data_IF_931112780253
#
_entry.id   IF_931112780253
#
_cell.length_a   1.000
_cell.length_b   1.000
_cell.length_c   1.000
_cell.angle_alpha   90.00
_cell.angle_beta   90.00
_cell.angle_gamma   90.00
#
_symmetry.space_group_name_H-M   'P 1'
#
loop_
_entity.id
_entity.type
_entity.pdbx_description
1 polymer ?
2 polymer ?
3 polymer ?
4 water ?
#
# COMPACT_ATOMS: atom_id res chain seq x y z
N UNK A 1 -17.64 -1.23 7.30
CA UNK A 1 -16.93 -0.47 6.27
C UNK A 1 -15.91 -1.36 5.57
N UNK A 2 -16.03 -1.46 4.24
CA UNK A 2 -15.19 -2.36 3.46
C UNK A 2 -14.88 -1.71 2.11
N UNK A 3 -14.03 -2.39 1.34
CA UNK A 3 -13.65 -1.84 0.04
C UNK A 3 -13.03 -2.93 -0.81
N UNK A 4 -13.35 -2.90 -2.11
CA UNK A 4 -12.60 -3.63 -3.14
C UNK A 4 -11.94 -2.61 -4.04
N UNK A 5 -10.63 -2.73 -4.23
CA UNK A 5 -9.86 -1.73 -4.94
C UNK A 5 -8.84 -2.39 -5.85
N UNK A 6 -8.76 -1.89 -7.08
CA UNK A 6 -7.78 -2.34 -8.06
C UNK A 6 -6.79 -1.21 -8.33
N UNK A 7 -5.53 -1.60 -8.49
CA UNK A 7 -4.42 -0.69 -8.74
C UNK A 7 -3.62 -1.22 -9.93
N UNK A 8 -3.56 -0.43 -11.01
CA UNK A 8 -2.78 -0.75 -12.20
C UNK A 8 -1.63 0.22 -12.36
N UNK A 9 -0.48 -0.32 -12.76
CA UNK A 9 0.72 0.45 -13.04
C UNK A 9 1.26 0.00 -14.39
N UNK A 10 1.26 0.91 -15.36
CA UNK A 10 1.82 0.66 -16.68
C UNK A 10 3.02 1.58 -16.87
N UNK A 11 4.20 1.00 -17.04
CA UNK A 11 5.45 1.74 -17.15
C UNK A 11 6.04 1.52 -18.54
N UNK A 12 6.31 2.61 -19.25
CA UNK A 12 6.81 2.50 -20.60
C UNK A 12 8.25 2.00 -20.63
N UNK A 13 8.57 1.19 -21.63
CA UNK A 13 9.91 0.72 -21.88
C UNK A 13 10.38 1.21 -23.24
N UNK A 14 11.68 1.45 -23.43
CA UNK A 14 12.15 1.91 -24.74
C UNK A 14 12.19 0.79 -25.76
N UNK A 17 9.49 -0.66 -26.70
CA UNK A 17 8.64 -1.78 -27.04
C UNK A 17 7.50 -2.00 -26.06
N UNK A 18 7.25 -3.27 -25.72
CA UNK A 18 6.16 -3.60 -24.82
C UNK A 18 6.40 -2.92 -23.47
N UNK A 19 5.43 -2.19 -22.93
CA UNK A 19 5.57 -1.67 -21.57
C UNK A 19 5.32 -2.76 -20.55
N UNK A 20 5.69 -2.47 -19.31
CA UNK A 20 5.43 -3.37 -18.20
C UNK A 20 4.10 -3.00 -17.57
N UNK A 21 3.19 -3.96 -17.49
CA UNK A 21 1.89 -3.76 -16.88
C UNK A 21 1.80 -4.65 -15.64
N UNK A 22 1.57 -4.03 -14.49
CA UNK A 22 1.36 -4.74 -13.23
C UNK A 22 0.01 -4.33 -12.69
N UNK A 23 -0.69 -5.27 -12.06
CA UNK A 23 -1.98 -4.97 -11.45
C UNK A 23 -2.14 -5.76 -10.17
N UNK A 24 -2.79 -5.14 -9.19
CA UNK A 24 -3.06 -5.79 -7.91
C UNK A 24 -4.47 -5.43 -7.45
N UNK A 25 -5.09 -6.35 -6.72
CA UNK A 25 -6.42 -6.14 -6.19
C UNK A 25 -6.48 -6.48 -4.71
N UNK A 26 -7.16 -5.61 -3.96
CA UNK A 26 -7.31 -5.77 -2.52
C UNK A 26 -8.79 -5.75 -2.14
N UNK A 27 -9.15 -6.63 -1.21
CA UNK A 27 -10.34 -6.46 -0.39
C UNK A 27 -9.86 -5.91 0.95
N UNK A 28 -10.29 -4.70 1.27
CA UNK A 28 -9.87 -4.02 2.50
C UNK A 28 -8.34 -3.93 2.47
N UNK A 29 -7.64 -4.38 3.51
CA UNK A 29 -6.19 -4.37 3.54
C UNK A 29 -5.57 -5.73 3.23
N UNK A 30 -6.30 -6.62 2.53
CA UNK A 30 -5.78 -7.91 2.11
C UNK A 30 -5.74 -7.94 0.58
N UNK A 31 -4.61 -8.37 0.02
CA UNK A 31 -4.51 -8.56 -1.42
C UNK A 31 -5.01 -9.96 -1.79
N UNK A 32 -5.59 -10.07 -3.00
CA UNK A 32 -6.12 -11.35 -3.45
C UNK A 32 -5.84 -11.66 -4.91
N UNK A 33 -5.26 -10.75 -5.69
CA UNK A 33 -5.04 -11.03 -7.11
C UNK A 33 -3.87 -10.19 -7.61
N UNK A 34 -3.13 -10.75 -8.56
CA UNK A 34 -1.95 -10.10 -9.12
C UNK A 34 -1.84 -10.45 -10.60
N UNK A 35 -1.25 -9.53 -11.36
CA UNK A 35 -0.95 -9.78 -12.77
C UNK A 35 0.27 -8.95 -13.15
N UNK A 36 1.20 -9.56 -13.87
CA UNK A 36 2.45 -8.92 -14.24
C UNK A 36 2.82 -9.38 -15.64
N UNK A 37 2.89 -8.42 -16.58
CA UNK A 37 3.19 -8.77 -17.96
C UNK A 37 4.59 -9.31 -18.11
N UNK A 38 5.53 -8.86 -17.27
CA UNK A 38 6.89 -9.36 -17.31
C UNK A 38 7.03 -10.82 -16.89
N UNK A 39 5.93 -11.51 -16.57
CA UNK A 39 6.00 -12.91 -16.20
C UNK A 39 6.04 -13.79 -17.45
N UNK A 40 6.40 -15.06 -17.23
CA UNK A 40 6.66 -15.99 -18.33
C UNK A 40 5.43 -16.16 -19.21
N UNK A 41 4.34 -16.65 -18.64
CA UNK A 41 3.04 -16.69 -19.30
C UNK A 41 2.09 -15.94 -18.38
N UNK A 42 1.81 -14.66 -18.63
CA UNK A 42 1.05 -13.87 -17.65
C UNK A 42 -0.37 -14.39 -17.50
N UNK A 43 -0.80 -14.52 -16.25
CA UNK A 43 -2.16 -14.89 -15.93
C UNK A 43 -2.59 -14.12 -14.69
N UNK A 44 -3.89 -14.17 -14.40
CA UNK A 44 -4.38 -13.71 -13.11
C UNK A 44 -3.98 -14.72 -12.04
N UNK A 45 -3.40 -14.22 -10.95
CA UNK A 45 -2.84 -15.11 -9.93
C UNK A 45 -3.45 -14.78 -8.57
N UNK A 46 -4.06 -15.74 -7.89
CA UNK A 46 -4.61 -15.49 -6.55
C UNK A 46 -3.52 -15.19 -5.54
N UNK A 47 -3.85 -14.32 -4.58
CA UNK A 47 -2.95 -13.99 -3.49
C UNK A 47 -3.63 -14.15 -2.13
N UNK A 48 -4.81 -14.76 -2.10
CA UNK A 48 -5.55 -15.04 -0.88
C UNK A 48 -6.28 -16.35 -1.08
N UNK A 49 -6.46 -17.15 -0.03
CA UNK A 49 -7.07 -18.48 -0.22
C UNK A 49 -8.52 -18.44 -0.69
N UNK A 50 -9.26 -17.38 -0.38
CA UNK A 50 -10.69 -17.33 -0.70
C UNK A 50 -10.98 -17.00 -2.15
N UNK A 51 -9.94 -16.90 -3.00
CA UNK A 51 -10.11 -16.91 -4.44
C UNK A 51 -9.36 -18.05 -5.10
N UNK A 52 -8.69 -18.91 -4.31
CA UNK A 52 -7.94 -20.01 -4.88
C UNK A 52 -8.84 -21.10 -5.44
N UNK A 53 -10.00 -21.32 -4.81
CA UNK A 53 -10.93 -22.36 -5.22
C UNK A 53 -12.01 -21.85 -6.17
N UNK A 54 -11.82 -20.67 -6.75
CA UNK A 54 -12.71 -20.24 -7.82
C UNK A 54 -12.47 -21.09 -9.07
N UNK A 55 -13.46 -21.13 -9.94
CA UNK A 55 -13.38 -21.97 -11.11
C UNK A 55 -12.22 -21.63 -12.02
N UNK A 56 -11.89 -22.53 -12.95
CA UNK A 56 -10.93 -22.15 -14.01
C UNK A 56 -11.50 -21.14 -14.99
N UNK A 57 -12.82 -21.17 -15.23
CA UNK A 57 -13.43 -20.14 -16.08
C UNK A 57 -13.26 -18.76 -15.46
N UNK A 58 -13.38 -18.66 -14.14
CA UNK A 58 -13.24 -17.39 -13.47
C UNK A 58 -11.89 -16.76 -13.76
N UNK A 59 -10.83 -17.56 -13.62
CA UNK A 59 -9.48 -17.04 -13.79
C UNK A 59 -9.10 -16.86 -15.24
N UNK A 60 -9.65 -17.67 -16.14
CA UNK A 60 -9.51 -17.38 -17.57
C UNK A 60 -10.10 -16.02 -17.90
N UNK A 61 -11.32 -15.75 -17.41
CA UNK A 61 -11.95 -14.46 -17.69
C UNK A 61 -11.13 -13.31 -17.13
N UNK A 62 -10.81 -13.36 -15.84
CA UNK A 62 -9.98 -12.31 -15.25
C UNK A 62 -8.68 -12.14 -16.05
N UNK A 63 -8.04 -13.24 -16.42
CA UNK A 63 -6.80 -13.16 -17.20
C UNK A 63 -7.02 -12.43 -18.52
N UNK A 64 -8.06 -12.82 -19.26
CA UNK A 64 -8.36 -12.15 -20.53
C UNK A 64 -8.50 -10.65 -20.35
N UNK A 65 -9.16 -10.23 -19.27
CA UNK A 65 -9.37 -8.80 -19.08
C UNK A 65 -8.09 -8.10 -18.65
N UNK A 66 -7.20 -8.79 -17.92
CA UNK A 66 -5.90 -8.21 -17.62
C UNK A 66 -5.08 -8.01 -18.89
N UNK A 67 -5.06 -9.02 -19.76
CA UNK A 67 -4.29 -8.92 -20.99
C UNK A 67 -4.84 -7.81 -21.88
N UNK A 68 -6.17 -7.71 -21.97
CA UNK A 68 -6.78 -6.64 -22.76
C UNK A 68 -6.44 -5.28 -22.18
N UNK A 69 -6.39 -5.18 -20.85
CA UNK A 69 -6.03 -3.89 -20.24
C UNK A 69 -4.57 -3.55 -20.48
N UNK A 70 -3.68 -4.55 -20.49
CA UNK A 70 -2.28 -4.32 -20.82
C UNK A 70 -2.13 -3.80 -22.24
N UNK A 71 -2.74 -4.51 -23.22
CA UNK A 71 -2.77 -4.01 -24.58
C UNK A 71 -3.24 -2.55 -24.61
N UNK A 72 -4.39 -2.29 -23.96
CA UNK A 72 -4.93 -0.93 -23.96
C UNK A 72 -3.96 0.08 -23.37
N UNK A 73 -3.15 -0.35 -22.39
CA UNK A 73 -2.27 0.61 -21.72
C UNK A 73 -1.06 0.96 -22.55
N UNK A 74 -0.61 0.03 -23.41
CA UNK A 74 0.39 0.43 -24.40
C UNK A 74 -0.11 1.63 -25.22
N UNK A 75 -1.30 1.48 -25.81
CA UNK A 75 -1.90 2.55 -26.60
C UNK A 75 -2.06 3.80 -25.75
N UNK A 76 -2.47 3.63 -24.49
CA UNK A 76 -2.70 4.79 -23.62
C UNK A 76 -1.41 5.57 -23.40
N UNK A 77 -0.31 4.87 -23.11
CA UNK A 77 0.96 5.57 -22.93
C UNK A 77 1.35 6.32 -24.19
N UNK A 78 1.14 5.72 -25.36
CA UNK A 78 1.43 6.43 -26.60
C UNK A 78 0.57 7.69 -26.72
N UNK A 79 -0.74 7.56 -26.48
CA UNK A 79 -1.64 8.68 -26.66
C UNK A 79 -1.35 9.81 -25.68
N UNK A 80 -1.07 9.46 -24.42
CA UNK A 80 -0.66 10.48 -23.46
C UNK A 80 0.61 11.18 -23.90
N UNK A 81 1.58 10.41 -24.41
CA UNK A 81 2.76 11.03 -25.02
C UNK A 81 2.35 12.05 -26.09
N UNK A 82 1.29 11.74 -26.84
CA UNK A 82 0.81 12.69 -27.84
C UNK A 82 0.11 13.89 -27.25
N UNK A 83 -0.68 13.70 -26.19
CA UNK A 83 -1.47 14.78 -25.63
C UNK A 83 -0.58 15.88 -25.05
N UNK A 84 0.44 15.48 -24.30
CA UNK A 84 1.39 16.43 -23.72
C UNK A 84 2.54 16.72 -24.66
N UNK A 85 2.47 16.25 -25.91
CA UNK A 85 3.49 16.51 -26.92
C UNK A 85 4.89 16.20 -26.38
N UNK A 86 5.04 14.98 -25.86
CA UNK A 86 6.31 14.52 -25.31
C UNK A 86 7.08 13.71 -26.36
N UNK A 87 8.41 13.65 -26.17
CA UNK A 87 9.27 12.80 -27.01
C UNK A 87 8.96 11.34 -26.79
N UNK A 88 9.86 10.46 -27.22
CA UNK A 88 9.74 9.03 -27.02
C UNK A 88 10.93 8.41 -26.32
N UNK A 89 12.00 9.17 -26.08
CA UNK A 89 13.16 8.59 -25.42
C UNK A 89 12.91 8.35 -23.95
N UNK A 90 12.20 9.26 -23.29
CA UNK A 90 11.97 9.14 -21.86
C UNK A 90 10.88 8.13 -21.53
N UNK A 91 10.90 7.70 -20.27
CA UNK A 91 9.91 6.77 -19.76
C UNK A 91 8.88 7.51 -18.93
N UNK A 92 7.66 6.97 -18.91
CA UNK A 92 6.54 7.59 -18.22
C UNK A 92 5.74 6.49 -17.54
N UNK A 93 4.75 6.91 -16.76
CA UNK A 93 3.99 5.97 -15.94
C UNK A 93 2.53 6.34 -15.98
N UNK A 94 1.70 5.32 -16.13
CA UNK A 94 0.25 5.43 -16.10
C UNK A 94 -0.22 4.63 -14.90
N UNK A 95 -0.97 5.27 -14.01
CA UNK A 95 -1.52 4.61 -12.84
C UNK A 95 -3.04 4.69 -12.89
N UNK A 96 -3.69 3.63 -12.47
CA UNK A 96 -5.14 3.56 -12.47
C UNK A 96 -5.59 2.96 -11.15
N UNK A 97 -6.66 3.50 -10.59
CA UNK A 97 -7.24 2.94 -9.38
C UNK A 97 -8.74 2.98 -9.51
N UNK A 98 -9.39 1.83 -9.34
CA UNK A 98 -10.84 1.83 -9.41
C UNK A 98 -11.41 0.75 -8.49
N UNK A 99 -12.61 0.99 -7.99
CA UNK A 99 -13.25 0.05 -7.10
C UNK A 99 -14.35 0.72 -6.29
N UNK A 100 -14.87 -0.03 -5.32
CA UNK A 100 -16.03 0.41 -4.54
C UNK A 100 -15.74 0.32 -3.05
N UNK A 101 -16.26 1.30 -2.30
CA UNK A 101 -16.18 1.33 -0.84
C UNK A 101 -17.60 1.29 -0.27
N UNK A 102 -17.85 0.28 0.56
CA UNK A 102 -19.08 0.19 1.34
C UNK A 102 -18.88 0.84 2.70
N UNK A 103 -19.88 1.64 3.12
CA UNK A 103 -19.92 2.14 4.46
C UNK A 103 -20.26 1.03 5.43
N UNK A 104 -20.37 1.38 6.72
CA UNK A 104 -20.76 0.39 7.73
C UNK A 104 -22.21 -0.05 7.65
N UNK A 105 -22.93 0.28 6.57
CA UNK A 105 -24.38 0.07 6.45
C UNK A 105 -24.93 -1.24 5.81
N UNK A 106 -24.19 -2.01 5.01
CA UNK A 106 -22.95 -1.67 4.37
C UNK A 106 -23.26 -1.44 2.91
N UNK A 107 -23.86 -0.29 2.63
CA UNK A 107 -24.19 0.11 1.29
C UNK A 107 -23.01 0.80 0.61
N UNK A 108 -23.09 0.91 -0.71
CA UNK A 108 -22.07 1.61 -1.48
C UNK A 108 -21.87 3.02 -0.95
N UNK A 109 -20.71 3.28 -0.36
CA UNK A 109 -20.40 4.64 0.07
C UNK A 109 -19.75 5.44 -1.05
N UNK A 110 -18.81 4.85 -1.78
CA UNK A 110 -18.15 5.60 -2.85
C UNK A 110 -17.74 4.66 -3.97
N UNK A 111 -17.63 5.23 -5.16
CA UNK A 111 -17.07 4.53 -6.30
C UNK A 111 -15.94 5.32 -6.91
N UNK A 112 -14.91 4.60 -7.37
CA UNK A 112 -13.65 5.20 -7.78
C UNK A 112 -13.25 4.72 -9.16
N UNK A 113 -12.83 5.66 -10.01
CA UNK A 113 -12.20 5.42 -11.31
C UNK A 113 -11.33 6.64 -11.61
N UNK A 114 -10.06 6.57 -11.23
CA UNK A 114 -9.17 7.72 -11.34
C UNK A 114 -7.80 7.26 -11.81
N UNK A 115 -7.12 8.14 -12.57
CA UNK A 115 -5.87 7.80 -13.23
C UNK A 115 -4.84 8.89 -12.99
N UNK A 116 -3.58 8.55 -13.26
CA UNK A 116 -2.45 9.45 -13.05
C UNK A 116 -1.39 9.23 -14.10
N UNK A 117 -0.77 10.32 -14.54
CA UNK A 117 0.33 10.29 -15.49
C UNK A 117 1.55 10.94 -14.84
N UNK A 118 2.67 10.23 -14.88
CA UNK A 118 3.92 10.70 -14.26
C UNK A 118 3.69 11.11 -12.81
N UNK A 119 2.78 10.40 -12.13
CA UNK A 119 2.48 10.65 -10.74
C UNK A 119 1.53 11.79 -10.48
N UNK A 120 1.01 12.43 -11.52
CA UNK A 120 0.13 13.59 -11.37
C UNK A 120 -1.30 13.18 -11.72
N UNK A 121 -2.26 13.73 -10.98
CA UNK A 121 -3.67 13.52 -11.30
C UNK A 121 -3.90 13.72 -12.79
N UNK A 122 -4.69 12.82 -13.38
CA UNK A 122 -5.05 12.96 -14.78
C UNK A 122 -6.55 13.19 -14.92
N UNK A 123 -7.36 12.15 -14.75
CA UNK A 123 -8.81 12.26 -14.81
C UNK A 123 -9.41 11.30 -13.80
N UNK A 124 -10.45 11.75 -13.10
CA UNK A 124 -11.06 10.99 -12.01
C UNK A 124 -12.58 11.08 -12.08
N UNK A 125 -13.24 9.95 -11.87
CA UNK A 125 -14.71 9.94 -11.82
C UNK A 125 -15.15 10.51 -10.48
N UNK A 126 -16.09 11.46 -10.54
CA UNK A 126 -16.54 12.16 -9.34
C UNK A 126 -17.43 11.25 -8.48
N UNK A 127 -17.66 11.67 -7.25
CA UNK A 127 -18.51 10.91 -6.34
C UNK A 127 -19.90 10.67 -6.92
N UNK A 128 -20.42 11.61 -7.73
CA UNK A 128 -21.74 11.39 -8.32
C UNK A 128 -21.78 10.21 -9.28
N UNK A 129 -20.62 9.71 -9.72
CA UNK A 129 -20.56 8.67 -10.74
C UNK A 129 -21.31 9.08 -12.01
N UNK A 130 -21.34 10.39 -12.28
CA UNK A 130 -22.00 10.92 -13.46
C UNK A 130 -21.20 12.00 -14.18
N UNK A 131 -20.06 12.43 -13.63
CA UNK A 131 -19.25 13.48 -14.23
C UNK A 131 -17.79 13.20 -13.94
N UNK A 132 -16.90 13.94 -14.63
CA UNK A 132 -15.46 13.72 -14.56
C UNK A 132 -14.73 14.98 -14.10
N UNK A 133 -13.71 14.76 -13.27
CA UNK A 133 -12.75 15.78 -12.90
C UNK A 133 -11.49 15.56 -13.73
N UNK A 134 -11.24 16.45 -14.68
CA UNK A 134 -10.01 16.44 -15.46
C UNK A 134 -9.04 17.45 -14.86
N UNK A 135 -7.81 17.02 -14.59
CA UNK A 135 -6.83 17.92 -14.02
C UNK A 135 -6.25 18.90 -15.04
N UNK A 136 -6.31 18.57 -16.33
CA UNK A 136 -5.64 19.30 -17.38
C UNK A 136 -6.57 19.44 -18.56
N UNK A 137 -6.30 20.46 -19.39
CA UNK A 137 -7.00 20.55 -20.66
C UNK A 137 -6.62 19.39 -21.56
N UNK A 138 -5.39 18.88 -21.42
CA UNK A 138 -5.02 17.64 -22.10
C UNK A 138 -5.86 16.47 -21.61
N UNK A 139 -6.03 16.36 -20.29
CA UNK A 139 -6.92 15.34 -19.74
C UNK A 139 -8.34 15.50 -20.25
N UNK A 140 -8.72 16.72 -20.64
CA UNK A 140 -10.06 16.94 -21.15
C UNK A 140 -10.27 16.37 -22.53
N UNK A 141 -9.19 16.03 -23.25
CA UNK A 141 -9.33 15.21 -24.45
C UNK A 141 -10.01 13.90 -24.11
N UNK A 142 -9.45 13.18 -23.13
CA UNK A 142 -10.08 11.98 -22.61
C UNK A 142 -11.47 12.28 -22.09
N UNK A 143 -11.63 13.39 -21.35
CA UNK A 143 -12.94 13.72 -20.81
C UNK A 143 -14.00 13.79 -21.90
N UNK A 144 -13.72 14.49 -22.99
CA UNK A 144 -14.71 14.64 -24.04
C UNK A 144 -14.93 13.33 -24.79
N UNK A 145 -13.86 12.53 -24.95
CA UNK A 145 -14.04 11.17 -25.47
C UNK A 145 -15.06 10.39 -24.64
N UNK A 146 -14.90 10.41 -23.31
CA UNK A 146 -15.72 9.61 -22.42
C UNK A 146 -17.14 10.16 -22.30
N UNK A 147 -17.28 11.48 -22.26
CA UNK A 147 -18.61 12.08 -22.23
C UNK A 147 -19.38 11.79 -23.51
N UNK A 148 -18.69 11.81 -24.64
CA UNK A 148 -19.34 11.42 -25.89
C UNK A 148 -19.80 9.97 -25.83
N UNK A 149 -19.05 9.12 -25.12
CA UNK A 149 -19.34 7.69 -25.08
C UNK A 149 -20.17 7.27 -23.87
N UNK A 150 -20.60 8.19 -23.02
CA UNK A 150 -21.35 7.86 -21.80
C UNK A 150 -20.57 6.86 -20.94
N UNK A 151 -19.31 7.20 -20.69
CA UNK A 151 -18.45 6.35 -19.88
C UNK A 151 -18.96 6.27 -18.45
N UNK A 152 -19.26 7.43 -17.85
CA UNK A 152 -19.73 7.46 -16.47
C UNK A 152 -20.88 6.48 -16.27
N UNK A 153 -21.79 6.42 -17.23
CA UNK A 153 -22.91 5.48 -17.17
C UNK A 153 -22.43 4.06 -16.91
N UNK A 154 -21.56 3.56 -17.78
CA UNK A 154 -21.10 2.19 -17.66
C UNK A 154 -20.38 1.97 -16.34
N UNK A 155 -19.55 2.93 -15.92
CA UNK A 155 -18.79 2.73 -14.70
C UNK A 155 -19.68 2.80 -13.46
N UNK A 156 -20.73 3.62 -13.51
CA UNK A 156 -21.74 3.60 -12.45
C UNK A 156 -22.43 2.24 -12.39
N UNK A 157 -22.71 1.65 -13.56
CA UNK A 157 -23.34 0.33 -13.58
C UNK A 157 -22.42 -0.72 -12.96
N UNK A 158 -21.12 -0.63 -13.22
CA UNK A 158 -20.20 -1.60 -12.65
C UNK A 158 -20.04 -1.39 -11.15
N UNK A 159 -19.82 -0.13 -10.73
CA UNK A 159 -19.50 0.14 -9.34
C UNK A 159 -20.70 -0.11 -8.43
N UNK A 160 -21.88 0.36 -8.83
CA UNK A 160 -23.08 0.11 -8.05
C UNK A 160 -23.56 -1.34 -8.17
N UNK A 161 -23.13 -2.06 -9.19
CA UNK A 161 -23.61 -3.40 -9.43
C UNK A 161 -22.63 -4.51 -9.08
N UNK A 162 -21.91 -5.01 -10.08
CA UNK A 162 -21.08 -6.19 -9.89
C UNK A 162 -19.92 -5.95 -8.92
N UNK A 163 -19.45 -4.70 -8.77
CA UNK A 163 -18.38 -4.42 -7.81
C UNK A 163 -18.82 -4.77 -6.40
N UNK A 164 -19.94 -4.20 -5.95
CA UNK A 164 -20.40 -4.46 -4.58
C UNK A 164 -20.83 -5.91 -4.43
N UNK A 165 -21.33 -6.52 -5.51
CA UNK A 165 -21.79 -7.91 -5.42
C UNK A 165 -20.61 -8.85 -5.17
N UNK A 166 -19.52 -8.68 -5.93
CA UNK A 166 -18.38 -9.55 -5.76
C UNK A 166 -17.54 -9.16 -4.54
N UNK A 167 -17.62 -7.92 -4.09
CA UNK A 167 -17.04 -7.56 -2.81
C UNK A 167 -17.76 -8.29 -1.69
N UNK A 168 -19.08 -8.20 -1.65
CA UNK A 168 -19.84 -8.90 -0.63
C UNK A 168 -19.61 -10.40 -0.70
N UNK A 169 -19.47 -10.93 -1.92
CA UNK A 169 -19.33 -12.37 -2.05
C UNK A 169 -17.94 -12.84 -1.63
N UNK A 170 -16.91 -12.06 -1.95
CA UNK A 170 -15.57 -12.33 -1.41
C UNK A 170 -15.59 -12.27 0.11
N UNK A 171 -16.14 -11.18 0.67
CA UNK A 171 -16.25 -11.05 2.11
C UNK A 171 -16.94 -12.26 2.72
N UNK A 172 -17.93 -12.82 2.02
CA UNK A 172 -18.59 -14.04 2.46
C UNK A 172 -17.62 -15.21 2.47
N UNK A 173 -17.05 -15.53 1.31
CA UNK A 173 -16.23 -16.73 1.21
C UNK A 173 -14.94 -16.63 2.01
N UNK A 174 -14.61 -15.44 2.49
CA UNK A 174 -13.41 -15.26 3.30
C UNK A 174 -13.73 -14.59 4.63
N UNK A 175 -14.97 -14.76 5.10
CA UNK A 175 -15.40 -14.09 6.33
C UNK A 175 -14.50 -14.48 7.50
N UNK A 176 -14.07 -15.74 7.55
CA UNK A 176 -13.17 -16.18 8.62
C UNK A 176 -11.89 -15.37 8.64
N UNK A 177 -11.51 -14.83 7.49
CA UNK A 177 -10.34 -14.00 7.31
C UNK A 177 -10.68 -12.51 7.35
N UNK A 178 -11.60 -12.07 6.48
CA UNK A 178 -11.79 -10.65 6.22
C UNK A 178 -12.65 -9.96 7.26
N UNK A 179 -13.47 -10.69 8.01
CA UNK A 179 -14.38 -10.09 8.97
C UNK A 179 -14.00 -10.42 10.41
N UNK A 180 -12.71 -10.59 10.65
CA UNK A 180 -12.21 -10.84 12.00
C UNK A 180 -11.04 -9.88 12.21
N UNK A 181 -11.26 -8.87 13.06
CA UNK A 181 -10.24 -7.87 13.34
C UNK A 181 -9.34 -8.36 14.46
N UNK A 182 -8.04 -8.16 14.29
CA UNK A 182 -7.04 -8.50 15.29
C UNK A 182 -6.71 -7.24 16.09
N UNK A 183 -6.89 -7.30 17.40
CA UNK A 183 -6.51 -6.17 18.23
C UNK A 183 -5.00 -6.05 18.28
N UNK A 184 -4.47 -4.84 18.46
CA UNK A 184 -3.01 -4.70 18.57
C UNK A 184 -2.51 -5.22 19.91
N UNK A 185 -1.45 -6.01 19.85
CA UNK A 185 -0.63 -6.27 21.03
C UNK A 185 0.25 -5.05 21.27
N UNK A 186 0.21 -4.53 22.49
CA UNK A 186 0.79 -3.25 22.81
C UNK A 186 1.71 -3.35 24.02
N UNK A 187 2.71 -2.48 24.05
CA UNK A 187 3.60 -2.33 25.18
C UNK A 187 4.34 -1.02 25.02
N UNK A 188 5.09 -0.64 26.04
CA UNK A 188 5.84 0.61 26.05
C UNK A 188 7.29 0.33 26.39
N UNK A 189 8.20 0.99 25.67
CA UNK A 189 9.63 0.96 25.96
C UNK A 189 10.10 2.34 26.40
N UNK A 190 11.25 2.33 27.07
CA UNK A 190 11.79 3.50 27.73
C UNK A 190 13.30 3.55 27.49
N UNK A 191 13.79 4.73 27.15
CA UNK A 191 15.21 4.87 26.85
C UNK A 191 15.76 6.17 27.44
N UNK A 192 16.58 6.11 28.49
CA UNK A 192 17.25 7.32 28.97
C UNK A 192 18.13 7.92 27.88
N UNK A 193 17.92 9.20 27.61
CA UNK A 193 18.75 9.90 26.63
C UNK A 193 19.87 10.62 27.38
N UNK A 194 19.50 11.54 28.25
CA UNK A 194 20.48 12.37 28.96
C UNK A 194 20.01 12.54 30.40
N UNK A 195 20.69 13.41 31.15
CA UNK A 195 20.22 13.72 32.50
C UNK A 195 18.92 14.51 32.49
N UNK A 196 18.57 15.10 31.35
CA UNK A 196 17.33 15.88 31.24
C UNK A 196 16.19 15.13 30.55
N UNK A 197 16.48 14.15 29.69
CA UNK A 197 15.47 13.61 28.80
C UNK A 197 15.48 12.09 28.78
N UNK A 198 14.33 11.55 28.38
CA UNK A 198 14.18 10.14 28.08
C UNK A 198 13.16 10.01 26.96
N UNK A 199 13.08 8.82 26.39
CA UNK A 199 12.17 8.54 25.28
C UNK A 199 11.19 7.46 25.69
N UNK A 200 9.91 7.74 25.47
CA UNK A 200 8.85 6.75 25.59
C UNK A 200 8.43 6.33 24.19
N UNK A 201 8.31 5.02 23.97
CA UNK A 201 7.86 4.51 22.67
C UNK A 201 6.72 3.52 22.90
N UNK A 202 5.57 3.84 22.31
CA UNK A 202 4.35 3.06 22.42
C UNK A 202 4.19 2.19 21.17
N UNK A 203 4.09 0.88 21.38
CA UNK A 203 4.11 -0.10 20.29
C UNK A 203 2.71 -0.67 20.07
N UNK A 204 2.38 -0.88 18.80
CA UNK A 204 1.16 -1.56 18.40
C UNK A 204 1.51 -2.54 17.30
N UNK A 205 1.28 -3.83 17.55
CA UNK A 205 1.74 -4.89 16.67
C UNK A 205 0.64 -5.89 16.39
N UNK A 206 0.74 -6.54 15.23
CA UNK A 206 -0.09 -7.69 14.93
C UNK A 206 -1.57 -7.41 14.79
N UNK A 207 -1.95 -6.20 14.37
CA UNK A 207 -3.35 -5.83 14.29
C UNK A 207 -3.84 -5.80 12.84
N UNK A 208 -5.15 -5.97 12.70
CA UNK A 208 -5.81 -5.86 11.40
C UNK A 208 -7.25 -5.38 11.62
N UNK A 209 -7.73 -4.43 10.79
CA UNK A 209 -7.10 -3.76 9.65
C UNK A 209 -6.03 -2.77 10.06
N UNK A 210 -5.42 -2.11 9.07
CA UNK A 210 -4.32 -1.19 9.33
C UNK A 210 -4.76 0.12 9.96
N UNK A 211 -6.05 0.44 9.92
CA UNK A 211 -6.52 1.70 10.50
C UNK A 211 -6.40 1.66 12.01
N UNK A 212 -5.58 2.54 12.57
CA UNK A 212 -5.29 2.57 14.00
C UNK A 212 -4.94 4.00 14.38
N UNK A 213 -5.10 4.32 15.67
CA UNK A 213 -4.76 5.65 16.17
C UNK A 213 -3.94 5.50 17.44
N UNK A 214 -2.73 6.08 17.44
CA UNK A 214 -1.84 6.10 18.59
C UNK A 214 -1.61 7.56 18.98
N UNK A 215 -1.90 7.90 20.23
CA UNK A 215 -1.66 9.27 20.68
C UNK A 215 -1.04 9.26 22.07
N UNK A 216 -0.05 10.13 22.27
CA UNK A 216 0.50 10.36 23.60
C UNK A 216 -0.20 11.54 24.25
N UNK A 217 -0.51 11.39 25.52
CA UNK A 217 -1.08 12.45 26.32
C UNK A 217 -0.18 12.70 27.53
N UNK A 218 -0.21 13.93 28.02
CA UNK A 218 0.49 14.31 29.24
C UNK A 218 -0.55 14.81 30.22
N UNK A 219 -0.71 14.10 31.34
CA UNK A 219 -1.71 14.43 32.35
C UNK A 219 -3.07 14.67 31.70
N UNK A 220 -3.42 13.80 30.75
CA UNK A 220 -4.71 13.87 30.09
C UNK A 220 -4.83 14.91 29.01
N UNK A 221 -3.70 15.36 28.44
CA UNK A 221 -3.70 16.36 27.38
C UNK A 221 -2.85 15.85 26.21
N UNK A 222 -3.45 15.75 25.03
CA UNK A 222 -2.74 15.35 23.83
C UNK A 222 -1.45 16.16 23.68
N UNK A 223 -0.38 15.50 23.24
CA UNK A 223 0.93 16.15 23.16
C UNK A 223 1.54 15.93 21.79
N UNK A 224 2.17 16.99 21.26
CA UNK A 224 2.79 16.98 19.95
C UNK A 224 4.18 17.60 20.03
N UNK A 225 5.21 16.78 19.80
CA UNK A 225 6.56 17.29 19.56
C UNK A 225 7.17 16.50 18.40
N UNK A 226 7.24 15.17 18.47
CA UNK A 226 7.01 14.33 19.65
C UNK A 226 8.36 13.73 19.99
N UNK A 227 8.60 12.57 19.38
CA UNK A 227 9.92 12.13 18.93
C UNK A 227 9.68 11.33 17.66
N UNK A 228 8.43 10.87 17.47
CA UNK A 228 7.95 10.50 16.15
C UNK A 228 6.59 9.82 16.18
N UNK A 229 5.86 9.93 15.07
CA UNK A 229 4.84 8.95 14.73
C UNK A 229 5.25 8.31 13.41
N UNK A 230 5.23 6.98 13.36
CA UNK A 230 5.78 6.25 12.22
C UNK A 230 4.63 5.74 11.36
N UNK A 231 4.88 5.63 10.06
CA UNK A 231 3.83 5.17 9.16
C UNK A 231 3.47 3.72 9.47
N UNK A 232 2.17 3.41 9.46
CA UNK A 232 1.72 2.04 9.65
C UNK A 232 2.37 1.14 8.62
N UNK A 233 2.96 0.04 9.09
CA UNK A 233 3.76 -0.80 8.21
C UNK A 233 3.26 -2.25 8.23
N UNK A 234 3.42 -2.98 7.12
CA UNK A 234 3.01 -4.39 7.10
C UNK A 234 4.00 -5.29 7.85
N UNK A 235 3.45 -6.20 8.66
CA UNK A 235 4.28 -7.15 9.37
C UNK A 235 4.78 -8.27 8.47
N UNK A 236 4.05 -8.58 7.40
CA UNK A 236 4.41 -9.63 6.47
C UNK A 236 3.55 -10.86 6.58
N UNK A 237 2.65 -10.91 7.56
CA UNK A 237 1.78 -12.04 7.78
C UNK A 237 0.31 -11.64 7.66
N UNK A 238 0.03 -10.49 7.07
CA UNK A 238 -1.32 -9.98 6.97
C UNK A 238 -1.69 -8.95 8.02
N UNK A 239 -0.90 -8.84 9.09
CA UNK A 239 -1.16 -7.87 10.14
C UNK A 239 -0.23 -6.68 9.98
N UNK A 240 -0.42 -5.67 10.81
CA UNK A 240 0.28 -4.42 10.68
C UNK A 240 0.89 -3.99 12.02
N UNK A 241 1.71 -2.95 11.92
CA UNK A 241 2.50 -2.44 13.03
C UNK A 241 2.49 -0.93 12.98
N UNK A 242 2.79 -0.32 14.12
CA UNK A 242 2.94 1.12 14.20
C UNK A 242 3.43 1.44 15.60
N UNK A 243 4.22 2.50 15.72
CA UNK A 243 4.61 2.99 17.03
C UNK A 243 4.62 4.51 17.05
N UNK A 244 4.46 5.04 18.26
CA UNK A 244 4.42 6.48 18.49
C UNK A 244 5.30 6.76 19.71
N UNK A 245 6.25 7.66 19.56
CA UNK A 245 7.21 7.93 20.62
C UNK A 245 7.29 9.43 20.91
N UNK A 246 7.66 9.75 22.15
CA UNK A 246 7.71 11.12 22.63
C UNK A 246 8.89 11.26 23.59
N UNK A 247 9.53 12.43 23.59
CA UNK A 247 10.60 12.75 24.52
C UNK A 247 10.00 13.45 25.73
N UNK A 248 10.43 13.05 26.92
CA UNK A 248 9.90 13.60 28.16
C UNK A 248 11.03 13.87 29.13
N UNK A 249 10.84 14.82 30.05
CA UNK A 249 11.83 14.99 31.13
C UNK A 249 12.14 13.67 31.83
N UNK A 250 13.41 13.49 32.19
CA UNK A 250 13.97 12.18 32.52
C UNK A 250 13.31 11.50 33.72
N UNK A 251 12.46 12.18 34.48
CA UNK A 251 11.83 11.54 35.63
C UNK A 251 10.31 11.56 35.65
N UNK A 252 9.69 12.23 34.69
CA UNK A 252 8.25 12.47 34.69
C UNK A 252 7.49 11.50 33.80
N UNK A 253 7.99 10.27 33.67
CA UNK A 253 7.36 9.32 32.76
C UNK A 253 5.91 9.06 33.13
N UNK A 254 5.60 9.05 34.44
CA UNK A 254 4.25 8.69 34.86
C UNK A 254 3.20 9.67 34.37
N UNK A 255 3.60 10.89 33.98
CA UNK A 255 2.67 11.87 33.44
C UNK A 255 2.11 11.46 32.08
N UNK A 256 2.80 10.59 31.35
CA UNK A 256 2.55 10.39 29.94
C UNK A 256 1.86 9.05 29.71
N UNK A 257 0.70 9.08 29.07
CA UNK A 257 -0.07 7.88 28.75
C UNK A 257 -0.18 7.74 27.24
N UNK A 258 -0.33 6.49 26.81
CA UNK A 258 -0.50 6.15 25.41
C UNK A 258 -1.91 5.65 25.19
N UNK A 259 -2.55 6.11 24.12
CA UNK A 259 -3.94 5.80 23.85
C UNK A 259 -4.04 5.18 22.47
N UNK A 260 -4.66 4.02 22.41
CA UNK A 260 -4.74 3.18 21.22
C UNK A 260 -6.20 3.02 20.85
N UNK A 261 -6.56 3.41 19.64
CA UNK A 261 -7.89 3.16 19.10
C UNK A 261 -7.76 2.24 17.91
N UNK A 262 -8.47 1.11 17.96
CA UNK A 262 -8.48 0.15 16.86
C UNK A 262 -9.81 -0.58 16.86
N UNK A 263 -10.26 -0.96 15.66
CA UNK A 263 -11.56 -1.60 15.53
C UNK A 263 -11.65 -2.85 16.40
N UNK A 264 -10.58 -3.64 16.44
CA UNK A 264 -10.57 -4.90 17.18
C UNK A 264 -10.54 -4.75 18.68
N UNK A 265 -10.42 -3.55 19.18
CA UNK A 265 -10.48 -3.33 20.62
C UNK A 265 -11.92 -3.10 21.06
N UNK A 266 -12.38 -3.73 22.15
CA UNK A 266 -13.73 -3.45 22.65
C UNK A 266 -13.87 -2.06 23.23
N UNK A 267 -12.79 -1.31 23.32
CA UNK A 267 -12.74 -0.02 24.00
C UNK A 267 -11.35 0.52 23.78
N UNK A 268 -11.17 1.83 23.65
CA UNK A 268 -9.81 2.36 23.47
C UNK A 268 -8.92 1.94 24.63
N UNK A 269 -7.65 1.69 24.34
CA UNK A 269 -6.71 1.20 25.32
C UNK A 269 -5.80 2.32 25.80
N UNK A 270 -5.42 2.24 27.07
CA UNK A 270 -4.50 3.19 27.70
C UNK A 270 -3.35 2.41 28.31
N UNK A 271 -2.13 2.65 27.85
CA UNK A 271 -0.92 2.08 28.43
C UNK A 271 -0.03 3.18 28.98
N UNK A 272 1.02 2.76 29.66
CA UNK A 272 2.10 3.65 30.06
C UNK A 272 3.27 2.78 30.48
N UNK A 273 4.44 3.40 30.60
CA UNK A 273 5.59 2.68 31.10
C UNK A 273 5.51 2.61 32.61
N UNK B 1 6.82 13.99 -11.81
CA UNK B 1 7.24 14.15 -10.37
C UNK B 1 8.23 13.08 -9.97
N UNK B 2 9.16 13.42 -9.08
CA UNK B 2 10.10 12.46 -8.52
C UNK B 2 10.05 12.55 -7.00
N UNK B 3 9.82 11.43 -6.36
CA UNK B 3 9.57 11.36 -4.92
C UNK B 3 10.57 10.40 -4.29
N UNK B 4 11.26 10.88 -3.26
CA UNK B 4 12.31 10.06 -2.67
C UNK B 4 11.70 9.01 -1.71
N UNK B 5 12.30 7.83 -1.61
CA UNK B 5 11.68 6.77 -0.81
C UNK B 5 11.85 6.98 0.69
N UNK B 6 10.78 6.64 1.42
CA UNK B 6 10.84 6.42 2.85
C UNK B 6 11.22 4.97 3.10
N UNK B 7 11.96 4.74 4.18
CA UNK B 7 12.52 3.44 4.50
C UNK B 7 12.21 3.14 5.95
N UNK B 8 11.69 1.95 6.21
CA UNK B 8 11.59 1.42 7.57
C UNK B 8 12.25 0.07 7.59
N UNK B 9 13.19 -0.12 8.51
CA UNK B 9 13.82 -1.42 8.72
C UNK B 9 13.29 -1.97 10.03
N UNK B 10 12.64 -3.12 9.97
CA UNK B 10 12.07 -3.68 11.18
C UNK B 10 11.97 -5.18 11.01
N UNK B 11 11.58 -5.87 12.10
CA UNK B 11 11.35 -7.31 12.13
C UNK B 11 9.86 -7.60 12.31
N UNK B 12 9.42 -8.76 11.81
CA UNK B 12 8.00 -9.11 11.86
C UNK B 12 7.54 -9.29 13.30
N UNK B 13 8.32 -10.01 14.09
CA UNK B 13 8.02 -10.25 15.48
C UNK B 13 9.08 -9.61 16.35
N UNK B 14 8.78 -9.36 17.63
CA UNK B 14 9.82 -8.88 18.54
C UNK B 14 11.03 -9.79 18.51
N UNK B 15 12.20 -9.19 18.31
CA UNK B 15 13.42 -9.97 18.13
C UNK B 15 13.77 -10.72 19.41
N UNK B 16 14.17 -11.98 19.24
CA UNK B 16 14.74 -12.76 20.32
C UNK B 16 15.87 -13.59 19.72
N UNK B 17 17.11 -13.29 20.11
CA UNK B 17 18.26 -14.00 19.56
C UNK B 17 18.05 -15.50 19.67
N UNK B 18 18.35 -16.21 18.58
CA UNK B 18 18.16 -17.63 18.48
C UNK B 18 16.87 -18.04 17.81
N UNK B 19 15.81 -17.23 17.95
CA UNK B 19 14.54 -17.57 17.35
C UNK B 19 14.48 -17.10 15.90
N UNK B 20 13.85 -17.92 15.06
CA UNK B 20 13.65 -17.56 13.67
C UNK B 20 12.63 -16.43 13.57
N UNK B 21 12.85 -15.53 12.62
CA UNK B 21 12.03 -14.34 12.47
C UNK B 21 12.19 -13.86 11.02
N UNK B 22 11.45 -12.82 10.67
CA UNK B 22 11.53 -12.22 9.35
C UNK B 22 12.07 -10.80 9.46
N UNK B 23 13.12 -10.51 8.70
CA UNK B 23 13.60 -9.14 8.53
C UNK B 23 12.80 -8.48 7.42
N UNK B 24 12.47 -7.21 7.64
CA UNK B 24 11.59 -6.42 6.78
C UNK B 24 12.26 -5.09 6.48
N UNK B 25 12.19 -4.68 5.21
CA UNK B 25 12.48 -3.33 4.78
C UNK B 25 11.30 -2.83 3.95
N UNK B 26 10.64 -1.79 4.44
CA UNK B 26 9.42 -1.26 3.82
C UNK B 26 9.76 0.10 3.21
N UNK B 27 9.69 0.18 1.89
CA UNK B 27 9.96 1.42 1.15
C UNK B 27 8.64 1.96 0.65
N UNK B 28 8.42 3.26 0.81
CA UNK B 28 7.12 3.82 0.45
C UNK B 28 7.28 5.26 0.03
N UNK B 29 6.20 5.83 -0.49
CA UNK B 29 6.18 7.24 -0.81
C UNK B 29 7.11 7.65 -1.93
N UNK B 30 7.57 6.71 -2.75
CA UNK B 30 8.53 7.01 -3.79
C UNK B 30 7.88 6.94 -5.16
N UNK B 31 8.56 7.57 -6.12
CA UNK B 31 8.09 7.69 -7.49
C UNK B 31 9.26 8.25 -8.27
N UNK B 32 9.62 7.63 -9.41
CA UNK B 32 9.00 6.50 -10.13
C UNK B 32 9.25 5.13 -9.53
N UNK B 33 8.73 4.11 -10.22
CA UNK B 33 8.56 2.78 -9.66
C UNK B 33 9.87 1.99 -9.53
N UNK B 34 10.81 2.19 -10.44
CA UNK B 34 12.05 1.40 -10.44
C UNK B 34 12.90 1.72 -9.22
N UNK B 35 13.33 0.68 -8.50
CA UNK B 35 14.06 0.87 -7.25
C UNK B 35 14.88 -0.39 -6.95
N UNK B 36 15.99 -0.19 -6.24
CA UNK B 36 16.77 -1.29 -5.67
C UNK B 36 16.56 -1.32 -4.16
N UNK B 37 16.37 -2.53 -3.64
CA UNK B 37 16.17 -2.75 -2.21
C UNK B 37 16.88 -4.05 -1.87
N UNK B 38 17.81 -3.99 -0.94
CA UNK B 38 18.51 -5.17 -0.47
C UNK B 38 18.53 -5.17 1.05
N UNK B 39 18.56 -6.38 1.60
CA UNK B 39 18.79 -6.58 3.02
C UNK B 39 20.25 -7.00 3.19
N UNK B 40 20.94 -6.36 4.13
CA UNK B 40 22.34 -6.63 4.39
C UNK B 40 22.49 -7.34 5.74
N UNK B 41 23.40 -8.31 5.77
CA UNK B 41 23.83 -8.93 7.02
C UNK B 41 25.32 -8.63 7.17
N UNK B 42 25.66 -7.79 8.14
CA UNK B 42 27.04 -7.42 8.42
C UNK B 42 27.72 -6.80 7.20
N UNK B 43 26.95 -6.08 6.39
CA UNK B 43 27.49 -5.38 5.24
C UNK B 43 27.36 -6.13 3.93
N UNK B 44 27.03 -7.41 3.96
CA UNK B 44 26.92 -8.21 2.76
C UNK B 44 25.46 -8.48 2.43
N UNK B 45 25.18 -8.62 1.15
CA UNK B 45 23.82 -8.70 0.65
C UNK B 45 23.25 -10.08 0.90
N UNK B 46 22.03 -10.13 1.43
CA UNK B 46 21.35 -11.39 1.69
C UNK B 46 20.73 -11.89 0.40
N UNK B 47 20.88 -13.19 0.13
CA UNK B 47 20.56 -13.75 -1.18
C UNK B 47 19.05 -13.98 -1.34
N UNK B 48 18.44 -14.68 -0.40
CA UNK B 48 17.05 -15.11 -0.54
C UNK B 48 16.16 -14.03 0.04
N UNK B 49 15.83 -13.02 -0.77
CA UNK B 49 14.98 -11.92 -0.35
C UNK B 49 13.82 -11.82 -1.33
N UNK B 50 12.61 -11.74 -0.79
CA UNK B 50 11.40 -11.60 -1.58
C UNK B 50 10.79 -10.22 -1.33
N UNK B 51 9.87 -9.85 -2.20
CA UNK B 51 9.18 -8.59 -2.06
C UNK B 51 7.73 -8.74 -2.47
N UNK B 52 6.90 -7.81 -1.99
CA UNK B 52 5.49 -7.82 -2.31
C UNK B 52 5.27 -7.29 -3.73
N UNK B 53 4.03 -7.42 -4.20
CA UNK B 53 3.68 -6.91 -5.51
C UNK B 53 3.53 -5.39 -5.48
N UNK B 54 3.85 -4.75 -6.60
CA UNK B 54 3.85 -3.30 -6.66
C UNK B 54 2.45 -2.74 -6.48
N UNK B 55 2.29 -1.85 -5.50
CA UNK B 55 1.04 -1.13 -5.28
C UNK B 55 1.38 0.34 -5.04
N UNK B 56 0.37 1.17 -4.85
CA UNK B 56 0.61 2.59 -4.58
C UNK B 56 -0.49 3.13 -3.67
N UNK B 57 -0.27 4.36 -3.21
CA UNK B 57 -1.13 5.03 -2.24
C UNK B 57 -2.06 6.04 -2.91
N UNK B 58 -2.93 6.65 -2.10
CA UNK B 58 -3.87 7.63 -2.62
C UNK B 58 -3.20 8.73 -3.42
N UNK B 59 -1.99 9.12 -3.01
CA UNK B 59 -1.25 10.17 -3.71
C UNK B 59 -0.41 9.64 -4.86
N UNK B 60 -0.68 8.41 -5.32
CA UNK B 60 0.03 7.78 -6.41
C UNK B 60 1.47 7.41 -6.05
N UNK B 61 1.82 7.43 -4.76
CA UNK B 61 3.14 6.99 -4.32
C UNK B 61 3.20 5.48 -4.18
N UNK B 62 4.28 4.89 -4.68
CA UNK B 62 4.44 3.45 -4.62
C UNK B 62 4.93 3.01 -3.23
N UNK B 63 4.67 1.73 -2.92
CA UNK B 63 5.22 1.13 -1.71
C UNK B 63 5.48 -0.34 -1.97
N UNK B 64 6.49 -0.86 -1.27
CA UNK B 64 6.95 -2.22 -1.42
C UNK B 64 7.49 -2.72 -0.09
N UNK B 65 7.24 -3.99 0.19
CA UNK B 65 7.79 -4.69 1.33
C UNK B 65 8.78 -5.74 0.84
N UNK B 66 10.04 -5.57 1.21
CA UNK B 66 11.08 -6.57 0.98
C UNK B 66 11.35 -7.28 2.30
N UNK B 67 11.57 -8.60 2.25
CA UNK B 67 11.67 -9.37 3.49
C UNK B 67 12.48 -10.64 3.27
N UNK B 68 13.04 -11.14 4.37
CA UNK B 68 13.78 -12.40 4.32
C UNK B 68 13.64 -13.11 5.66
N UNK B 69 13.96 -14.40 5.67
CA UNK B 69 14.10 -15.12 6.92
C UNK B 69 15.45 -14.79 7.52
N UNK B 70 15.49 -14.67 8.85
CA UNK B 70 16.76 -14.53 9.55
C UNK B 70 16.57 -14.96 10.98
N UNK B 71 17.67 -15.28 11.64
CA UNK B 71 17.67 -15.57 13.07
C UNK B 71 18.53 -14.52 13.76
N UNK B 72 17.94 -13.52 14.41
CA UNK B 72 18.75 -12.51 15.09
C UNK B 72 19.78 -13.15 16.01
N UNK B 73 20.94 -12.51 16.09
CA UNK B 73 21.92 -12.87 17.10
C UNK B 73 22.30 -11.61 17.87
N UNK B 74 23.52 -11.57 18.38
CA UNK B 74 23.95 -10.51 19.29
C UNK B 74 24.90 -9.52 18.63
N UNK B 75 25.73 -9.98 17.70
CA UNK B 75 26.64 -9.10 16.98
C UNK B 75 26.31 -8.98 15.50
N UNK B 76 25.45 -9.86 14.95
CA UNK B 76 25.05 -9.75 13.55
C UNK B 76 24.26 -8.46 13.37
N UNK B 77 24.84 -7.52 12.63
CA UNK B 77 24.15 -6.28 12.29
C UNK B 77 23.42 -6.48 10.97
N UNK B 78 22.18 -6.00 10.91
CA UNK B 78 21.36 -6.08 9.71
C UNK B 78 21.01 -4.68 9.25
N UNK B 79 20.84 -4.54 7.93
CA UNK B 79 20.56 -3.23 7.36
C UNK B 79 19.67 -3.39 6.14
N UNK B 80 19.16 -2.26 5.66
CA UNK B 80 18.47 -2.17 4.39
C UNK B 80 19.18 -1.12 3.54
N UNK B 81 19.58 -1.50 2.34
CA UNK B 81 20.17 -0.59 1.39
C UNK B 81 19.18 -0.36 0.25
N UNK B 82 18.90 0.92 -0.03
CA UNK B 82 17.93 1.30 -1.04
C UNK B 82 18.62 2.24 -2.03
N UNK B 83 18.33 2.06 -3.32
CA UNK B 83 18.81 2.96 -4.34
C UNK B 83 17.65 3.32 -5.26
N UNK B 84 17.73 4.53 -5.82
CA UNK B 84 16.61 5.13 -6.52
C UNK B 84 17.10 6.40 -7.22
N UNK B 85 16.43 6.74 -8.33
CA UNK B 85 16.90 7.83 -9.17
C UNK B 85 16.95 9.17 -8.43
N UNK B 86 16.21 9.32 -7.34
CA UNK B 86 16.26 10.58 -6.61
C UNK B 86 17.43 10.68 -5.65
N UNK B 87 18.15 9.60 -5.40
CA UNK B 87 19.25 9.60 -4.44
C UNK B 87 20.56 9.82 -5.16
N UNK B 88 21.38 10.73 -4.63
CA UNK B 88 22.74 10.90 -5.14
C UNK B 88 23.60 9.67 -4.85
N UNK B 89 23.29 8.94 -3.79
CA UNK B 89 23.98 7.69 -3.48
C UNK B 89 23.00 6.76 -2.80
N UNK B 90 23.24 5.45 -2.83
CA UNK B 90 22.38 4.54 -2.09
C UNK B 90 22.38 4.86 -0.61
N UNK B 91 21.27 4.53 0.04
CA UNK B 91 21.04 4.86 1.44
C UNK B 91 21.00 3.56 2.23
N UNK B 92 21.70 3.53 3.36
CA UNK B 92 21.72 2.37 4.25
C UNK B 92 21.06 2.76 5.56
N UNK B 93 20.13 1.93 6.00
CA UNK B 93 19.42 2.12 7.26
C UNK B 93 19.65 0.87 8.10
N UNK B 94 20.31 1.04 9.25
CA UNK B 94 20.66 -0.09 10.08
C UNK B 94 19.43 -0.59 10.81
N UNK B 95 19.35 -1.91 10.99
CA UNK B 95 18.24 -2.50 11.71
C UNK B 95 18.32 -2.15 13.19
N UNK B 96 17.30 -1.46 13.68
CA UNK B 96 17.04 -1.25 15.09
C UNK B 96 15.53 -1.32 15.27
N UNK B 97 15.08 -2.00 16.32
CA UNK B 97 13.71 -1.78 16.77
C UNK B 97 13.52 -2.40 18.16
N UNK B 98 13.13 -1.57 19.12
CA UNK B 98 12.65 -2.04 20.41
C UNK B 98 11.72 -0.99 20.99
N UNK C 1 -13.47 -9.17 -8.87
CA UNK C 1 -13.70 -9.32 -10.34
C UNK C 1 -13.43 -7.98 -11.03
N UNK C 2 -12.64 -8.00 -12.10
CA UNK C 2 -12.39 -6.79 -12.85
C UNK C 2 -13.61 -6.45 -13.71
N UNK C 3 -13.76 -5.16 -14.01
CA UNK C 3 -14.80 -4.73 -14.93
C UNK C 3 -14.43 -5.09 -16.36
N UNK C 4 -15.46 -5.35 -17.17
CA UNK C 4 -15.25 -5.66 -18.57
C UNK C 4 -14.75 -4.47 -19.37
N UNK C 5 -14.82 -3.26 -18.80
CA UNK C 5 -14.39 -2.07 -19.50
C UNK C 5 -12.91 -1.79 -19.20
N UNK C 6 -12.15 -1.52 -20.24
CA UNK C 6 -10.76 -1.13 -20.10
C UNK C 6 -10.66 0.38 -19.99
N UNK C 7 -9.64 0.84 -19.26
CA UNK C 7 -9.28 2.27 -19.27
C UNK C 7 -8.73 2.62 -20.64
N UNK C 8 -9.32 3.63 -21.28
CA UNK C 8 -8.95 4.04 -22.63
C UNK C 8 -8.98 5.56 -22.69
N UNK C 9 -7.82 6.17 -22.89
CA UNK C 9 -7.70 7.62 -22.83
C UNK C 9 -7.89 8.26 -24.20
#
# INVERSE_FOLDING_TARGET
SHSMRYFDTAVSRPGRGEPRFISVGYVDDTQFVRFDSDAASPRGEPRAPWVEQEGPEYWDRETQKYKRQAQADRVNLRKLRGYYNQSEDGSHTLQWMYGCDLGPDGRLLRGYDQSAYDGKDYIALNEDLRSWTAADTAAQITQRKWEAAREAEQWRAYLEGTCVEWLRRYLENGKETLQRAEHPKTHVTHHPVSDHEATLRCWALGFYPARITLTWQRDGEDQTQDTELVETRPAGDGTFQKWAAVVVPSGEEQRYTCHVQHEGLPEPLTLRW
MQRTPKIQVYSRHPAENGKSNFLNCYVSGFHPSDIEVDLLKNGERIEKVEHSDLSFSGDWSFYLLYYTEFTPTEKDEYACRVNHVTLSQPKIVKWDRD
VRSRRCLRL
#
